data_IF_024848062977
#
_entry.id   IF_024848062977
#
_cell.length_a   1.000
_cell.length_b   1.000
_cell.length_c   1.000
_cell.angle_alpha   90.00
_cell.angle_beta   90.00
_cell.angle_gamma   90.00
#
_symmetry.space_group_name_H-M   'P 1'
#
loop_
_entity.id
_entity.type
_entity.pdbx_description
1 polymer ?
#
# COMPACT_ATOMS: atom_id res chain seq x y z
N UNK A 1 -6.99 5.89 16.48
CA UNK A 1 -6.31 6.95 15.76
C UNK A 1 -6.59 8.00 16.21
N UNK A 2 -5.67 8.84 15.72
CA UNK A 2 -5.49 10.52 16.22
C UNK A 2 -6.53 11.26 15.32
N UNK A 3 -6.32 10.98 13.91
CA UNK A 3 -7.43 11.65 12.96
C UNK A 3 -8.85 10.73 13.08
N UNK A 4 -9.74 11.94 12.50
CA UNK A 4 -11.49 11.54 12.48
C UNK A 4 -11.26 11.07 10.79
N UNK A 5 -11.92 10.19 10.52
CA UNK A 5 -12.48 9.52 9.23
C UNK A 5 -13.67 10.42 8.83
N UNK A 6 -13.53 10.66 7.40
CA UNK A 6 -14.36 11.49 6.75
C UNK A 6 -14.77 10.11 5.54
N UNK A 7 -16.35 10.68 5.52
CA UNK A 7 -16.27 9.80 4.01
C UNK A 7 -16.85 10.51 2.78
N UNK A 8 -16.88 9.97 1.27
CA UNK A 8 -17.12 10.66 0.23
C UNK A 8 -17.67 9.56 -0.77
N UNK A 9 -18.67 9.89 -1.33
CA UNK A 9 -19.28 8.96 -2.24
C UNK A 9 -18.46 8.99 -3.10
N UNK A 10 -17.95 7.62 -3.72
CA UNK A 10 -17.35 7.45 -4.92
C UNK A 10 -17.48 6.13 -5.88
N UNK A 11 -18.20 6.61 -6.99
CA UNK A 11 -18.72 5.62 -7.85
C UNK A 11 -20.17 4.84 -6.96
N UNK A 12 -20.60 5.57 -6.62
CA UNK A 12 -22.21 5.11 -5.32
C UNK A 12 -21.33 4.05 -4.17
N UNK A 13 -20.23 4.34 -3.89
CA UNK A 13 -19.78 3.41 -2.41
C UNK A 13 -18.93 4.71 -1.65
N UNK A 14 -19.49 4.04 -0.65
CA UNK A 14 -18.62 5.27 0.29
C UNK A 14 -16.99 4.94 0.83
N UNK A 15 -16.49 5.85 0.21
CA UNK A 15 -14.74 5.66 0.54
C UNK A 15 -14.46 6.33 2.03
N UNK A 16 -14.02 5.66 2.89
CA UNK A 16 -13.60 6.69 4.41
C UNK A 16 -12.03 6.91 3.94
N UNK A 17 -11.52 8.19 4.86
CA UNK A 17 -10.42 8.84 4.49
C UNK A 17 -9.98 9.56 5.63
N UNK A 18 -8.86 10.16 5.57
CA UNK A 18 -8.59 11.40 6.53
C UNK A 18 -8.24 12.76 5.68
N UNK A 19 -8.36 13.64 6.10
CA UNK A 19 -8.00 14.74 5.60
C UNK A 19 -7.30 16.06 6.45
N UNK A 20 -6.50 16.31 6.79
CA UNK A 20 -6.19 16.79 7.86
C UNK A 20 -5.06 18.12 7.70
N UNK A 21 -5.31 19.10 8.26
CA UNK A 21 -4.32 20.57 8.43
C UNK A 21 -4.17 21.19 6.46
N UNK A 22 -3.09 21.73 6.40
CA UNK A 22 -2.78 22.70 5.18
C UNK A 22 -1.48 22.43 4.21
N UNK A 23 -1.29 23.02 3.78
CA UNK A 23 0.03 22.79 2.14
C UNK A 23 0.72 22.17 1.49
N UNK A 24 1.17 21.12 1.30
CA UNK A 24 1.51 20.35 0.42
C UNK A 24 0.55 19.32 0.93
N UNK A 25 0.08 18.54 -0.24
CA UNK A 25 -0.51 17.87 0.25
C UNK A 25 0.75 15.98 0.38
N UNK A 26 0.48 15.47 1.64
CA UNK A 26 1.22 14.02 1.74
C UNK A 26 0.27 13.13 1.83
N UNK A 27 0.19 12.24 0.44
CA UNK A 27 -0.95 11.25 0.19
C UNK A 27 -0.24 9.81 0.46
N UNK A 28 -0.69 9.43 1.73
CA UNK A 28 -0.50 8.14 2.08
C UNK A 28 -1.04 6.75 1.80
N UNK A 29 -0.62 5.87 0.94
CA UNK A 29 -1.46 4.75 0.42
C UNK A 29 -0.93 3.72 0.90
N UNK A 30 -1.84 2.70 1.63
CA UNK A 30 -1.40 1.35 2.35
C UNK A 30 -2.07 0.45 1.14
N UNK A 31 -2.00 -0.97 1.34
CA UNK A 31 -2.04 -2.05 0.49
C UNK A 31 -2.80 -3.10 1.35
N UNK A 32 -2.69 -4.06 0.83
CA UNK A 32 -3.33 -5.32 1.89
C UNK A 32 -2.66 -6.43 3.17
N UNK A 33 -2.89 -6.45 3.84
CA UNK A 33 -4.49 -6.26 4.31
C UNK A 33 -4.94 -5.04 5.07
N UNK A 34 -4.36 -3.81 5.06
CA UNK A 34 -4.10 -2.96 6.19
C UNK A 34 -5.48 -1.68 5.67
N UNK A 35 -5.08 -0.43 5.99
CA UNK A 35 -6.19 0.79 6.05
C UNK A 35 -5.13 1.72 6.36
N UNK A 36 -6.14 2.92 6.68
CA UNK A 36 -5.24 4.42 6.90
C UNK A 36 -4.35 4.18 8.18
N UNK A 37 -5.26 3.55 9.21
CA UNK A 37 -4.50 2.82 10.27
C UNK A 37 -3.27 2.41 10.33
N UNK A 38 -2.81 1.79 9.11
CA UNK A 38 -1.07 2.21 9.38
C UNK A 38 -0.27 2.35 9.32
N UNK A 39 -0.77 4.07 9.16
CA UNK A 39 0.58 5.68 8.84
C UNK A 39 0.17 6.25 10.27
N UNK A 40 -0.74 5.90 11.32
CA UNK A 40 -1.56 6.59 12.46
C UNK A 40 -0.43 7.05 13.26
N UNK A 41 1.15 6.11 13.42
CA UNK A 41 2.16 6.76 14.31
C UNK A 41 3.44 7.66 12.90
N UNK A 42 3.09 7.07 11.81
CA UNK A 42 3.82 8.34 10.78
C UNK A 42 3.45 9.28 10.06
N UNK A 43 2.27 9.66 10.04
CA UNK A 43 1.49 10.59 9.58
C UNK A 43 1.63 12.20 10.33
N UNK A 44 1.59 11.67 11.93
CA UNK A 44 2.04 12.71 12.60
C UNK A 44 3.26 13.66 12.21
N UNK A 45 4.25 13.44 11.83
CA UNK A 45 5.45 13.81 12.19
C UNK A 45 5.83 14.72 10.74
N UNK A 46 4.57 14.58 9.85
CA UNK A 46 4.39 15.87 8.89
C UNK A 46 3.35 16.62 9.22
N UNK A 47 2.41 16.52 9.73
CA UNK A 47 1.19 17.02 9.77
C UNK A 47 0.84 18.45 10.33
N UNK A 48 2.61 19.06 10.75
CA UNK A 48 2.22 20.41 11.41
C UNK A 48 2.19 21.10 10.00
N UNK A 49 3.01 20.79 9.30
CA UNK A 49 3.21 21.66 8.01
C UNK A 49 3.20 20.99 7.14
N UNK A 50 1.81 20.27 6.73
CA UNK A 50 1.28 19.50 5.41
C UNK A 50 -0.12 19.44 5.60
N UNK A 51 -0.75 19.29 4.62
CA UNK A 51 -2.41 18.44 4.28
C UNK A 51 -1.73 17.38 4.89
N UNK A 52 -2.28 16.41 5.63
CA UNK A 52 -2.28 14.78 5.54
C UNK A 52 -3.76 14.47 4.96
N UNK A 53 -3.50 13.59 3.79
CA UNK A 53 -4.80 12.50 2.97
C UNK A 53 -4.25 11.14 2.98
N UNK A 54 -5.13 10.15 3.66
CA UNK A 54 -5.06 8.52 4.08
C UNK A 54 -6.27 7.93 3.62
N UNK A 55 -6.23 7.25 2.85
CA UNK A 55 -7.28 6.96 1.94
C UNK A 55 -7.63 5.17 2.67
N UNK A 56 -8.71 5.02 3.09
CA UNK A 56 -9.12 3.46 3.40
C UNK A 56 -9.00 3.09 1.54
N UNK A 57 -8.85 2.19 0.93
CA UNK A 57 -8.67 1.74 -0.10
C UNK A 57 -10.45 0.59 -0.45
N UNK A 58 -10.78 1.03 -0.77
CA UNK A 58 -12.48 0.12 -1.24
C UNK A 58 -12.39 -1.32 -0.91
N UNK A 59 -13.20 -1.56 0.06
CA UNK A 59 -13.24 -2.73 0.94
C UNK A 59 -12.51 -3.17 1.91
N UNK A 60 -12.02 -2.16 2.09
CA UNK A 60 -10.63 -2.21 3.61
C UNK A 60 -11.08 -0.87 4.26
N UNK A 61 -10.56 -1.49 5.49
CA UNK A 61 -10.67 -0.19 7.00
C UNK A 61 -12.33 0.19 6.97
N UNK A 62 -12.61 1.02 6.94
CA UNK A 62 -13.74 1.76 7.25
C UNK A 62 -14.59 1.91 5.49
N UNK A 63 -13.91 1.77 4.49
CA UNK A 63 -14.44 2.16 3.08
C UNK A 63 -15.68 0.85 2.96
N UNK A 64 -16.42 1.20 2.40
CA UNK A 64 -17.46 0.47 1.84
C UNK A 64 -17.16 -0.86 1.17
N UNK A 65 -17.80 -2.20 1.22
CA UNK A 65 -18.08 -3.93 0.59
C UNK A 65 -18.45 -3.08 -0.59
N UNK A 66 -17.97 -3.68 -1.73
CA UNK A 66 -17.85 -4.33 -3.08
C UNK A 66 -19.47 -5.45 -2.91
N UNK A 67 -20.73 -5.20 -3.73
CA UNK A 67 -21.62 -6.23 -3.63
C UNK A 67 -21.15 -7.21 -4.84
N UNK A 68 -21.61 -8.65 -4.24
CA UNK A 68 -21.84 -9.53 -5.21
C UNK A 68 -19.93 -10.62 -5.16
N UNK A 69 -20.18 -11.46 -5.71
CA UNK A 69 -19.54 -12.29 -5.69
C UNK A 69 -18.49 -12.14 -6.07
N UNK A 70 -16.82 -12.19 -6.15
CA UNK A 70 -15.67 -12.02 -6.68
C UNK A 70 -15.65 -10.88 -7.40
N UNK A 71 -16.25 -9.67 -6.96
CA UNK A 71 -16.49 -8.76 -7.79
C UNK A 71 -15.15 -7.92 -8.31
N UNK A 72 -15.29 -7.89 -9.54
CA UNK A 72 -14.31 -7.06 -10.12
C UNK A 72 -13.19 -6.00 -9.89
N UNK A 73 -14.33 -5.02 -9.06
CA UNK A 73 -13.85 -4.09 -8.67
C UNK A 73 -12.45 -3.66 -7.13
N UNK A 74 -12.40 -5.13 -7.13
CA UNK A 74 -11.44 -5.65 -6.08
C UNK A 74 -10.11 -6.04 -6.61
N UNK A 75 -10.35 -6.21 -8.08
CA UNK A 75 -9.12 -6.32 -8.68
C UNK A 75 -8.20 -5.09 -9.01
N UNK A 76 -7.07 -4.74 -9.50
CA UNK A 76 -5.95 -3.82 -10.13
C UNK A 76 -6.77 -2.44 -10.36
N UNK A 77 -6.98 -2.49 -11.66
CA UNK A 77 -7.84 -1.57 -12.22
C UNK A 77 -8.96 -0.48 -11.43
N UNK A 78 -9.61 -1.56 -10.38
CA UNK A 78 -10.73 -1.01 -10.27
C UNK A 78 -10.52 -0.60 -8.72
N UNK A 79 -9.75 -0.94 -7.82
CA UNK A 79 -8.87 -0.18 -6.87
C UNK A 79 -8.59 1.21 -7.26
N UNK A 80 -7.39 1.18 -8.17
CA UNK A 80 -7.26 2.48 -9.12
C UNK A 80 -8.19 3.79 -9.39
N UNK A 81 -9.15 2.72 -10.37
CA UNK A 81 -10.29 3.69 -10.62
C UNK A 81 -11.03 4.51 -9.03
N UNK A 82 -11.33 3.45 -7.97
CA UNK A 82 -12.12 3.85 -6.87
C UNK A 82 -10.85 5.29 -6.21
N UNK A 83 -10.05 4.50 -5.98
CA UNK A 83 -8.72 5.48 -5.53
C UNK A 83 -9.05 6.89 -6.36
N UNK A 84 -8.53 6.96 -7.19
CA UNK A 84 -8.24 8.00 -8.27
C UNK A 84 -9.98 9.16 -8.64
N UNK A 85 -10.87 8.07 -8.28
CA UNK A 85 -12.58 9.01 -8.41
C UNK A 85 -12.31 9.73 -6.97
N UNK A 86 -11.98 9.01 -6.06
CA UNK A 86 -11.93 9.67 -4.65
C UNK A 86 -10.77 10.88 -4.52
N UNK A 87 -9.50 10.14 -5.22
CA UNK A 87 -8.49 11.91 -5.13
C UNK A 87 -8.80 12.67 -6.03
N UNK A 88 -10.08 12.57 -7.33
CA UNK A 88 -10.03 13.73 -8.13
C UNK A 88 -11.48 14.68 -6.79
N UNK A 89 -11.97 13.79 -6.41
CA UNK A 89 -13.27 15.04 -5.77
C UNK A 89 -12.48 15.70 -4.40
N UNK A 90 -10.96 14.98 -3.91
CA UNK A 90 -10.85 15.47 -2.96
C UNK A 90 -9.88 16.59 -2.74
N UNK A 91 -9.59 17.19 -4.08
CA UNK A 91 -8.94 18.15 -4.87
C UNK A 91 -7.60 18.38 -4.30
N UNK A 92 -6.86 17.63 -4.79
CA UNK A 92 -5.30 16.98 -3.90
C UNK A 92 -3.92 18.52 -4.03
N UNK A 93 -4.67 19.27 -4.71
CA UNK A 93 -3.54 20.33 -5.48
C UNK A 93 -2.55 19.75 -6.22
N UNK A 94 -1.50 20.88 -6.99
CA UNK A 94 -0.57 20.14 -7.75
C UNK A 94 0.75 20.61 -7.06
N UNK A 95 0.73 20.19 -5.76
CA UNK A 95 1.82 19.32 -4.85
C UNK A 95 1.77 18.89 -3.84
N UNK A 96 1.84 17.08 -4.71
CA UNK A 96 1.49 15.88 -3.52
C UNK A 96 3.22 15.71 -3.32
N UNK A 97 3.28 15.16 -1.98
CA UNK A 97 4.29 14.16 -1.91
C UNK A 97 3.70 12.76 -1.47
N UNK A 98 3.71 11.83 -2.20
CA UNK A 98 3.39 10.41 -2.19
C UNK A 98 4.38 9.59 -0.80
N UNK A 99 3.53 8.76 -0.27
CA UNK A 99 3.84 7.39 1.22
C UNK A 99 3.42 6.28 0.77
N UNK A 100 4.20 5.64 0.22
CA UNK A 100 3.25 4.79 -0.58
C UNK A 100 3.92 3.12 -0.11
N UNK A 101 3.28 2.07 0.14
CA UNK A 101 3.43 1.20 0.78
C UNK A 101 2.90 -0.42 0.36
N UNK A 102 3.32 -1.77 -0.40
CA UNK A 102 2.40 -2.99 -0.63
C UNK A 102 2.21 -2.53 -2.44
N UNK A 103 0.59 -2.44 -2.29
CA UNK A 103 -0.16 -1.96 -3.35
C UNK A 103 -0.65 -1.05 -3.91
N UNK A 104 -0.63 -0.02 -2.60
CA UNK A 104 -0.84 1.81 -2.52
C UNK A 104 0.41 2.02 -2.81
N UNK A 105 1.48 1.11 -3.34
CA UNK A 105 2.87 1.61 -3.95
C UNK A 105 2.71 1.58 -5.47
N UNK A 106 2.06 0.20 -5.90
CA UNK A 106 1.60 0.01 -7.23
C UNK A 106 0.60 1.07 -8.24
N UNK A 107 -0.21 1.41 -7.13
CA UNK A 107 -1.29 2.48 -7.94
C UNK A 107 -0.44 3.91 -7.42
N UNK A 108 0.56 4.09 -6.78
CA UNK A 108 1.17 5.58 -5.98
C UNK A 108 2.00 5.94 -7.74
N UNK A 109 2.73 4.53 -7.39
CA UNK A 109 3.73 4.60 -8.88
C UNK A 109 3.00 5.29 -10.10
N UNK A 110 1.82 4.28 -10.42
CA UNK A 110 1.23 4.84 -11.65
C UNK A 110 0.80 6.02 -11.49
N UNK A 111 -0.05 6.33 -10.56
CA UNK A 111 -0.49 8.11 -10.23
C UNK A 111 0.67 9.16 -10.46
N UNK A 112 2.13 8.63 -10.48
CA UNK A 112 2.78 9.62 -10.23
C UNK A 112 3.27 9.44 -11.63
N UNK A 113 3.49 8.39 -12.63
CA UNK A 113 3.63 8.61 -13.84
C UNK A 113 3.13 9.27 -14.79
N UNK A 114 1.63 8.82 -14.39
CA UNK A 114 0.18 9.52 -15.26
C UNK A 114 0.25 11.02 -15.34
N UNK A 115 0.51 11.39 -13.63
CA UNK A 115 0.77 12.70 -13.43
C UNK A 115 2.14 13.76 -12.70
N UNK A 116 2.75 13.47 -13.18
CA UNK A 116 4.68 13.57 -12.99
C UNK A 116 4.39 14.99 -12.59
N UNK A 117 4.25 15.80 -13.14
CA UNK A 117 4.13 17.20 -13.08
C UNK A 117 3.13 17.99 -11.50
N UNK A 118 2.54 17.02 -10.93
CA UNK A 118 2.05 17.37 -9.99
C UNK A 118 2.53 16.56 -8.65
N UNK A 119 3.86 15.67 -8.99
CA UNK A 119 4.72 15.35 -7.93
C UNK A 119 5.87 15.33 -7.62
N UNK A 120 5.72 15.90 -6.15
CA UNK A 120 7.09 16.45 -5.64
C UNK A 120 8.32 15.73 -5.11
N UNK A 121 7.63 14.38 -4.65
CA UNK A 121 8.31 13.15 -4.02
C UNK A 121 7.81 12.12 -3.92
N UNK A 122 8.48 11.28 -3.80
CA UNK A 122 7.83 9.68 -3.58
C UNK A 122 8.82 9.11 -2.47
N UNK A 123 8.26 9.06 -1.39
CA UNK A 123 8.47 7.59 0.02
C UNK A 123 7.93 6.39 -0.26
N UNK A 124 8.87 5.19 -0.45
CA UNK A 124 8.41 4.25 -0.21
C UNK A 124 8.80 2.83 0.01
N UNK A 125 8.09 1.69 0.91
CA UNK A 125 9.20 1.53 1.37
C UNK A 125 8.07 0.08 1.25
N UNK A 126 8.88 -2.02 1.00
CA UNK A 126 7.70 -3.13 0.93
C UNK A 126 6.94 -2.65 -0.24
N UNK A 127 7.78 -2.84 -1.44
CA UNK A 127 6.63 -1.25 -2.67
C UNK A 127 6.59 -3.39 -3.91
N UNK A 128 5.70 -3.02 -4.59
CA UNK A 128 5.82 -3.80 -5.81
C UNK A 128 6.43 -2.81 -7.02
N UNK A 129 7.47 -3.05 -7.20
CA UNK A 129 8.21 -2.10 -8.50
C UNK A 129 8.88 -3.10 -9.06
N UNK A 130 8.30 -3.97 -9.36
CA UNK A 130 8.99 -4.87 -10.88
C UNK A 130 7.88 -6.17 -10.88
N UNK A 131 7.36 -7.04 -12.56
CA UNK A 131 6.81 -8.02 -12.00
C UNK A 131 8.23 -9.06 -11.78
N UNK A 132 7.84 -10.25 -11.37
CA UNK A 132 8.72 -11.32 -10.95
C UNK A 132 8.44 -12.79 -11.62
N UNK A 133 9.40 -13.87 -11.38
CA UNK A 133 9.02 -15.06 -11.31
C UNK A 133 9.06 -15.65 -10.01
N UNK A 134 8.45 -16.40 -9.90
CA UNK A 134 8.52 -17.68 -8.75
C UNK A 134 9.76 -18.00 -8.41
N UNK A 135 11.00 -18.11 -9.30
CA UNK A 135 12.11 -18.34 -8.65
C UNK A 135 12.41 -16.72 -7.30
N UNK A 136 12.25 -16.04 -8.32
CA UNK A 136 12.69 -14.72 -7.25
C UNK A 136 11.72 -14.58 -5.70
N UNK A 137 10.94 -15.41 -5.67
CA UNK A 137 10.40 -15.76 -4.89
C UNK A 137 10.26 -16.41 -3.81
N UNK A 138 10.81 -16.21 -2.45
CA UNK A 138 11.00 -16.91 -1.28
C UNK A 138 10.35 -18.57 -0.74
N UNK A 139 10.36 -19.45 -1.36
CA UNK A 139 10.15 -20.86 -1.19
C UNK A 139 8.55 -20.55 0.02
N UNK A 140 8.92 -20.44 0.93
CA UNK A 140 7.69 -19.83 1.88
C UNK A 140 6.61 -19.49 1.57
N UNK A 141 6.84 -18.05 0.92
CA UNK A 141 5.87 -17.32 0.53
C UNK A 141 5.07 -18.11 -0.99
N UNK A 142 6.17 -18.19 -1.94
CA UNK A 142 5.29 -19.14 -3.48
C UNK A 142 4.49 -20.49 -2.67
N UNK A 143 4.70 -21.13 -1.70
CA UNK A 143 4.19 -22.16 -0.96
C UNK A 143 2.49 -21.54 -0.48
N UNK A 144 2.73 -20.70 0.03
CA UNK A 144 1.22 -19.97 0.18
C UNK A 144 0.74 -19.29 -0.48
N UNK A 145 1.38 -17.97 -1.38
CA UNK A 145 0.75 -17.67 -2.23
C UNK A 145 -0.05 -18.62 -3.49
N UNK A 146 1.01 -19.96 -3.64
CA UNK A 146 0.23 -20.47 -4.84
C UNK A 146 -1.34 -21.26 -4.08
N UNK A 147 -0.88 -21.43 -2.81
CA UNK A 147 -2.31 -21.77 -2.07
C UNK A 147 -3.53 -20.53 -2.29
N UNK A 148 -3.05 -19.68 -2.06
CA UNK A 148 -4.51 -18.09 -2.36
C UNK A 148 -4.74 -18.25 -3.96
N UNK A 149 -3.83 -18.45 -4.65
CA UNK A 149 -4.15 -18.50 -6.39
C UNK A 149 -4.93 -19.80 -6.50
N UNK A 150 -4.77 -21.12 -5.60
CA UNK A 150 -5.89 -22.05 -5.72
C UNK A 150 -7.18 -21.95 -5.18
N UNK A 151 -8.09 -23.27 -5.59
CA UNK A 151 -9.26 -23.12 -4.78
C UNK A 151 -9.24 -22.95 -3.38
N UNK A 152 -8.46 -22.91 -3.08
CA UNK A 152 -7.88 -23.52 -1.63
C UNK A 152 -7.68 -22.02 -0.86
N UNK A 153 -7.39 -21.65 -1.60
CA UNK A 153 -7.99 -20.02 -1.55
C UNK A 153 -8.77 -19.35 -0.41
N UNK A 154 -9.93 -19.43 -1.19
CA UNK A 154 -11.42 -19.33 -0.49
C UNK A 154 -11.73 -19.28 0.92
N UNK A 155 -11.54 -21.08 0.82
CA UNK A 155 -11.81 -21.37 2.54
C UNK A 155 -10.02 -20.61 2.97
N UNK A 156 -9.03 -21.02 3.20
CA UNK A 156 -8.23 -19.87 3.55
C UNK A 156 -8.18 -18.71 4.46
N UNK A 157 -9.08 -17.65 3.28
CA UNK A 157 -8.91 -16.10 3.46
C UNK A 157 -10.11 -16.05 3.62
N UNK A 158 -11.12 -16.54 2.76
CA UNK A 158 -12.58 -15.97 3.60
C UNK A 158 -13.54 -16.70 4.76
N UNK A 159 -12.89 -17.84 4.66
CA UNK A 159 -13.57 -18.38 6.07
C UNK A 159 -12.29 -18.44 7.18
N UNK A 160 -11.37 -18.59 6.96
CA UNK A 160 -10.19 -18.81 7.91
C UNK A 160 -9.65 -17.46 8.30
N UNK A 161 -9.69 -16.10 7.67
CA UNK A 161 -9.16 -15.43 7.55
C UNK A 161 -7.70 -14.88 7.51
N UNK A 162 -7.07 -16.09 6.97
CA UNK A 162 -5.33 -16.11 7.47
C UNK A 162 -4.65 -15.26 6.89
N UNK A 163 -4.94 -14.35 5.86
CA UNK A 163 -4.68 -13.57 5.59
C UNK A 163 -4.27 -12.52 6.69
N UNK A 164 -5.07 -12.05 7.47
CA UNK A 164 -4.94 -10.63 8.33
C UNK A 164 -4.52 -11.48 9.51
N UNK A 165 -4.85 -13.22 9.92
CA UNK A 165 -4.45 -13.31 11.43
C UNK A 165 -3.06 -13.64 11.22
N UNK A 166 -2.61 -14.28 10.11
CA UNK A 166 -1.57 -15.42 10.29
C UNK A 166 -0.55 -14.57 9.20
N UNK A 167 -0.62 -13.73 8.27
CA UNK A 167 0.02 -12.90 7.33
C UNK A 167 0.60 -11.47 7.99
N UNK A 168 -0.46 -10.52 8.35
CA UNK A 168 -0.33 -9.47 8.51
C UNK A 168 -0.16 -10.04 10.46
N UNK A 169 -0.36 -10.30 11.09
CA UNK A 169 -0.27 -10.34 12.77
C UNK A 169 0.55 -10.97 13.08
N UNK A 170 1.30 -11.85 12.41
CA UNK A 170 2.56 -12.50 12.47
C UNK A 170 3.79 -12.26 11.63
N UNK A 171 3.85 -10.77 11.04
CA UNK A 171 4.55 -10.11 10.72
C UNK A 171 5.62 -9.55 10.99
N UNK A 172 4.94 -8.30 12.19
CA UNK A 172 5.83 -7.38 13.07
C UNK A 172 6.99 -8.08 14.06
N UNK A 173 8.05 -7.59 14.48
CA UNK A 173 8.97 -8.02 14.91
C UNK A 173 9.21 -7.84 16.49
N UNK A 174 7.89 -6.75 16.56
CA UNK A 174 7.72 -6.31 18.40
C UNK A 174 6.18 -6.97 18.50
N UNK A 175 5.40 -7.53 17.75
CA UNK A 175 4.00 -7.86 17.95
C UNK A 175 3.14 -6.63 17.80
N UNK A 176 1.93 -7.30 17.97
CA UNK A 176 0.35 -5.91 18.08
C UNK A 176 0.30 -6.47 19.27
N UNK A 177 -0.08 -5.20 20.16
CA UNK A 177 -0.70 -5.18 21.19
C UNK A 177 -2.81 -5.73 20.66
N UNK A 178 -3.39 -5.70 21.66
CA UNK A 178 -4.82 -6.60 21.41
C UNK A 178 -5.71 -5.21 20.93
N UNK A 179 -5.75 -4.23 21.29
CA UNK A 179 -6.25 -3.28 20.43
C UNK A 179 -5.78 -2.91 18.79
N UNK A 180 -4.70 -2.92 18.43
CA UNK A 180 -4.20 -3.01 17.32
C UNK A 180 -4.50 -4.36 16.44
N UNK A 181 -4.48 -5.50 17.22
CA UNK A 181 -5.19 -6.85 16.70
C UNK A 181 -6.87 -6.77 16.24
N UNK A 182 -7.22 -5.88 17.16
CA UNK A 182 -8.97 -5.58 17.17
C UNK A 182 -8.74 -4.65 15.53
N UNK A 183 -8.69 -3.53 15.80
CA UNK A 183 -8.75 -2.83 14.92
C UNK A 183 -7.91 -3.43 13.50
N UNK A 184 -7.30 -4.21 13.42
CA UNK A 184 -6.76 -4.85 11.64
C UNK A 184 -7.75 -6.43 11.53
N UNK A 185 -8.16 -6.78 12.59
CA UNK A 185 -9.42 -7.39 11.98
C UNK A 185 -10.99 -7.07 11.60
N UNK A 186 -11.16 -5.97 12.42
CA UNK A 186 -12.48 -5.81 12.36
C UNK A 186 -13.02 -5.32 11.17
N UNK A 187 -12.47 -4.59 10.03
CA UNK A 187 -12.81 -4.65 8.56
C UNK A 187 -13.11 -6.61 8.27
N UNK A 188 -12.67 -7.31 8.43
CA UNK A 188 -12.69 -8.75 7.90
C UNK A 188 -13.56 -9.44 9.07
N UNK A 189 -13.92 -9.37 9.90
CA UNK A 189 -14.77 -9.98 11.32
C UNK A 189 -15.45 -10.91 10.47
N UNK A 190 -16.38 -10.81 9.56
CA UNK A 190 -17.51 -11.54 8.61
C UNK A 190 -16.74 -12.08 7.60
N UNK A 191 -17.05 -13.74 8.16
CA UNK A 191 -16.60 -14.65 6.81
C UNK A 191 -17.33 -14.10 5.51
N UNK A 192 -16.43 -14.62 4.40
CA UNK A 192 -17.32 -15.07 2.92
C UNK A 192 -16.35 -13.23 2.22
N UNK A 193 -17.51 -12.88 1.82
CA UNK A 193 -17.35 -11.64 0.50
C UNK A 193 -16.90 -10.79 0.95
N UNK A 194 -16.63 -10.38 2.48
CA UNK A 194 -16.07 -8.81 3.05
C UNK A 194 -14.93 -9.35 3.04
N UNK A 195 -14.11 -10.47 3.33
CA UNK A 195 -12.91 -10.93 3.25
C UNK A 195 -11.71 -10.83 1.60
N UNK A 196 -13.31 -10.68 0.56
CA UNK A 196 -12.86 -11.12 -0.79
C UNK A 196 -11.45 -10.28 -1.28
N UNK A 197 -11.62 -8.99 -0.91
CA UNK A 197 -10.53 -7.91 -0.85
C UNK A 197 -8.98 -8.44 -0.67
N UNK A 198 -8.87 -8.86 0.63
CA UNK A 198 -7.35 -9.77 1.04
C UNK A 198 -7.15 -10.93 0.30
N UNK A 199 -8.16 -11.51 -0.66
CA UNK A 199 -7.88 -12.76 -1.35
C UNK A 199 -7.53 -12.15 -2.81
N UNK A 200 -8.16 -11.34 -3.30
CA UNK A 200 -8.31 -10.72 -4.22
C UNK A 200 -6.81 -9.94 -4.75
N UNK A 201 -6.23 -9.24 -3.92
CA UNK A 201 -4.75 -9.02 -3.85
C UNK A 201 -3.90 -9.72 -4.45
N UNK A 202 -3.33 -11.07 -3.40
CA UNK A 202 -2.28 -12.07 -3.65
C UNK A 202 -2.72 -12.65 -5.16
N UNK A 203 -4.03 -12.58 -5.83
CA UNK A 203 -4.35 -13.28 -7.23
C UNK A 203 -3.69 -12.05 -8.12
N UNK A 204 -3.63 -11.02 -8.17
CA UNK A 204 -3.17 -10.22 -8.59
C UNK A 204 -1.48 -9.40 -8.96
N UNK A 205 -0.94 -10.19 -8.11
CA UNK A 205 0.01 -10.18 -7.82
C UNK A 205 1.13 -10.47 -9.27
N UNK A 206 2.36 -9.27 -9.72
CA UNK A 206 2.42 -10.15 -11.00
C UNK A 206 3.82 -10.62 -11.28
N UNK A 207 3.47 -12.10 -11.44
CA UNK A 207 4.02 -13.39 -11.32
C UNK A 207 3.84 -14.11 -12.61
N UNK A 208 4.79 -14.57 -13.17
CA UNK A 208 5.18 -15.21 -14.44
C UNK A 208 4.52 -14.99 -15.58
N UNK A 209 4.36 -13.62 -15.34
CA UNK A 209 3.25 -12.95 -16.11
C UNK A 209 2.02 -12.68 -16.16
N UNK A 210 1.55 -13.12 -15.46
CA UNK A 210 0.24 -12.97 -14.88
C UNK A 210 -0.14 -12.51 -13.64
N UNK A 211 -1.58 -11.64 -13.15
CA UNK A 211 -2.19 -11.30 -14.34
C UNK A 211 -1.44 -10.15 -15.59
N UNK A 212 -1.99 -10.65 -16.92
CA UNK A 212 -1.16 -9.80 -17.71
C UNK A 212 -1.30 -8.23 -18.05
N UNK A 213 -2.75 -8.11 -17.11
CA UNK A 213 -2.57 -6.20 -16.90
C UNK A 213 -1.87 -5.63 -16.21
N UNK A 214 -1.98 -6.22 -14.99
CA UNK A 214 -1.07 -5.77 -13.75
C UNK A 214 0.67 -5.70 -14.40
N UNK A 215 1.10 -7.17 -14.99
CA UNK A 215 2.23 -7.34 -15.49
C UNK A 215 2.78 -6.21 -16.29
N UNK A 216 2.00 -5.82 -17.04
CA UNK A 216 1.94 -4.70 -17.91
C UNK A 216 2.27 -2.85 -17.53
N UNK A 217 1.28 -3.25 -16.31
CA UNK A 217 1.41 -1.63 -15.74
C UNK A 217 2.50 -1.24 -14.39
N UNK A 218 2.88 -2.78 -13.94
CA UNK A 218 4.08 -2.29 -12.98
C UNK A 218 5.13 -2.66 -13.85
N UNK A 219 4.87 -3.43 -15.50
CA UNK A 219 6.52 -2.89 -16.12
C UNK A 219 6.32 -1.34 -16.77
N UNK A 220 5.72 -0.50 -16.73
CA UNK A 220 5.14 0.90 -17.51
C UNK A 220 6.08 1.20 -15.86
N UNK A 221 5.26 1.42 -14.32
CA UNK A 221 5.85 1.75 -13.75
C UNK A 221 7.55 1.90 -13.56
N UNK A 222 7.75 0.45 -13.71
CA UNK A 222 9.71 0.12 -13.56
C UNK A 222 10.49 1.07 -14.07
N UNK A 223 10.10 0.86 -15.79
CA UNK A 223 10.66 2.05 -16.63
C UNK A 223 10.68 3.68 -16.69
N UNK A 224 9.37 3.68 -16.09
CA UNK A 224 9.55 5.37 -15.29
C UNK A 224 10.44 5.72 -14.16
N UNK A 225 10.15 5.10 -13.24
CA UNK A 225 10.46 5.34 -12.14
C UNK A 225 12.08 5.37 -11.92
N UNK A 226 12.60 4.36 -12.98
CA UNK A 226 14.47 4.04 -13.02
C UNK A 226 14.70 5.61 -13.91
N UNK A 227 13.87 6.54 -14.69
CA UNK A 227 14.71 7.38 -15.23
C UNK A 227 13.98 8.54 -14.66
N UNK A 228 13.32 7.98 -13.59
CA UNK A 228 12.48 10.00 -13.32
C UNK A 228 13.40 10.67 -12.62
N UNK A 229 13.36 12.16 -12.74
CA UNK A 229 14.21 12.94 -11.76
C UNK A 229 12.99 13.30 -11.02
N UNK A 230 11.59 12.54 -10.66
CA UNK A 230 11.02 12.89 -9.26
C UNK A 230 11.89 12.32 -7.68
N UNK A 231 11.93 13.52 -7.14
CA UNK A 231 12.53 13.25 -5.95
C UNK A 231 12.09 11.89 -5.32
N UNK A 232 13.18 10.89 -4.62
CA UNK A 232 12.86 9.90 -3.89
C UNK A 232 13.53 9.26 -2.76
N UNK A 233 12.40 9.04 -1.86
CA UNK A 233 12.77 7.99 -0.40
C UNK A 233 12.78 7.03 -0.41
N UNK A 234 13.73 6.09 -0.80
CA UNK A 234 13.48 4.50 -0.12
C UNK A 234 13.78 4.24 1.32
N UNK A 235 12.96 4.18 1.79
CA UNK A 235 13.30 2.99 3.30
C UNK A 235 12.86 1.76 3.06
N UNK A 236 14.42 1.30 3.37
CA UNK A 236 15.04 -0.49 2.88
C UNK A 236 14.09 -0.80 4.62
N UNK A 237 13.27 -1.93 4.23
CA UNK A 237 13.32 -2.71 5.33
C UNK A 237 14.41 -3.47 5.89
N UNK A 238 14.84 -3.54 7.03
CA UNK A 238 16.09 -4.87 7.36
C UNK A 238 15.39 -5.92 8.51
N UNK A 239 15.13 -6.99 8.15
CA UNK A 239 15.07 -7.69 6.94
C UNK A 239 14.26 -7.68 5.91
N UNK A 240 13.16 -6.80 5.87
CA UNK A 240 12.24 -7.04 5.15
C UNK A 240 11.77 -8.50 4.45
N UNK A 241 10.87 -8.25 3.50
CA UNK A 241 10.23 -9.48 3.00
C UNK A 241 9.78 -9.29 1.42
N UNK A 242 9.30 -8.17 0.73
CA UNK A 242 9.11 -8.47 -0.49
C UNK A 242 10.41 -7.26 -1.39
N UNK A 243 10.87 -6.25 -0.36
CA UNK A 243 11.38 -5.55 -1.47
C UNK A 243 13.18 -5.84 -0.92
N UNK A 244 13.60 -6.90 -1.19
CA UNK A 244 14.68 -7.79 -1.30
C UNK A 244 15.76 -8.57 -2.34
N UNK A 245 16.54 -8.68 -2.29
CA UNK A 245 17.49 -9.23 -3.54
C UNK A 245 17.31 -8.38 -4.89
N UNK A 246 16.92 -9.21 -6.13
CA UNK A 246 16.97 -8.21 -7.13
C UNK A 246 15.99 -7.30 -7.03
N UNK A 247 14.78 -6.80 -6.37
CA UNK A 247 13.57 -5.84 -6.25
C UNK A 247 14.84 -5.16 -5.45
N UNK A 248 15.38 -4.73 -4.41
CA UNK A 248 16.40 -4.06 -3.73
C UNK A 248 17.52 -3.57 -4.75
N UNK A 249 17.88 -4.38 -5.25
CA UNK A 249 19.13 -4.06 -6.03
C UNK A 249 18.57 -2.99 -7.46
N UNK A 250 17.21 -3.38 -7.69
CA UNK A 250 16.83 -2.89 -9.06
C UNK A 250 16.27 -1.34 -8.78
N UNK A 251 16.00 -1.27 -7.36
CA UNK A 251 15.13 0.12 -6.80
C UNK A 251 16.45 0.74 -6.62
N UNK A 252 17.59 0.53 -6.16
CA UNK A 252 18.95 1.33 -5.79
C UNK A 252 19.14 1.73 -7.25
N UNK A 253 18.93 1.32 -8.47
CA UNK A 253 19.18 1.70 -9.42
C UNK A 253 18.62 2.99 -9.81
N UNK A 254 17.69 3.17 -9.33
CA UNK A 254 16.74 4.27 -9.65
C UNK A 254 17.07 5.93 -9.25
N UNK A 255 17.11 6.57 -10.43
CA UNK A 255 17.82 8.07 -10.28
C UNK A 255 17.08 9.00 -8.92
N UNK A 256 17.82 10.05 -8.68
CA UNK A 256 17.19 10.97 -7.85
C UNK A 256 16.85 10.03 -6.53
N UNK A 257 17.53 9.51 -5.75
CA UNK A 257 16.69 8.61 -4.61
C UNK A 257 18.20 8.83 -3.30
N UNK A 258 17.32 8.93 -2.70
CA UNK A 258 18.21 8.48 -0.89
C UNK A 258 17.27 7.41 -0.27
N UNK A 259 18.29 6.79 0.55
CA UNK A 259 18.12 5.33 1.40
C UNK A 259 18.04 5.86 2.44
N UNK A 260 17.28 5.32 3.25
CA UNK A 260 17.44 4.78 4.86
C UNK A 260 16.91 3.30 5.09
N UNK A 261 17.81 2.87 6.23
CA UNK A 261 17.41 1.40 6.32
C UNK A 261 16.82 1.30 7.82
N UNK A 262 15.98 0.83 8.09
CA UNK A 262 15.42 0.91 9.47
C UNK A 262 15.00 -0.82 9.54
N UNK A 263 14.62 -1.57 10.67
CA UNK A 263 14.46 -2.47 11.19
C UNK A 263 13.11 -2.65 11.15
N UNK A 264 12.58 -3.95 10.30
CA UNK A 264 11.15 -4.72 9.88
C UNK A 264 10.94 -5.51 9.22
N UNK A 265 9.96 -5.84 8.76
CA UNK A 265 9.75 -7.11 7.78
C UNK A 265 8.74 -6.19 7.03
N UNK A 266 7.82 -6.76 6.22
CA UNK A 266 6.86 -6.04 5.42
C UNK A 266 6.44 -4.80 5.95
N UNK A 267 5.03 -5.02 7.22
CA UNK A 267 4.66 -3.94 7.80
C UNK A 267 5.52 -3.04 8.12
N UNK A 268 6.79 -2.56 7.58
CA UNK A 268 7.98 -1.85 8.48
C UNK A 268 7.14 -0.72 9.45
N UNK A 269 6.20 -0.53 9.05
CA UNK A 269 5.55 1.13 9.95
C UNK A 269 5.04 0.70 10.95
N UNK A 270 4.64 -0.60 11.73
CA UNK A 270 4.36 -1.15 12.64
C UNK A 270 5.78 -1.20 13.47
N UNK A 271 6.87 -2.20 13.58
CA UNK A 271 8.20 -1.65 13.83
C UNK A 271 9.02 -0.40 13.94
N UNK A 272 9.26 0.14 12.89
CA UNK A 272 10.10 1.32 12.76
C UNK A 272 9.10 3.18 12.65
N UNK A 273 7.99 3.60 13.60
CA UNK A 273 7.34 4.43 12.44
C UNK A 273 7.84 5.39 12.80
N UNK A 274 8.77 5.94 14.38
CA UNK A 274 9.71 7.15 14.19
C UNK A 274 10.71 7.20 13.75
N UNK A 275 11.49 5.83 13.17
CA UNK A 275 12.38 6.52 12.35
C UNK A 275 11.99 6.83 10.43
N UNK A 276 11.09 6.09 10.21
CA UNK A 276 10.27 6.60 9.48
C UNK A 276 9.45 8.11 8.70
N UNK A 277 9.12 8.08 10.10
CA UNK A 277 8.20 9.16 10.44
C UNK A 277 9.21 10.80 10.06
N UNK A 278 10.39 10.45 10.97
CA UNK A 278 11.39 11.73 11.06
C UNK A 278 12.28 11.55 9.82
N UNK A 279 12.42 10.50 9.18
CA UNK A 279 13.22 10.65 7.95
C UNK A 279 12.11 11.21 6.92
N UNK A 280 11.21 10.78 6.82
CA UNK A 280 10.25 11.58 5.67
C UNK A 280 9.88 13.40 5.76
N UNK A 281 9.73 13.16 7.19
CA UNK A 281 9.43 14.72 7.60
C UNK A 281 10.83 15.60 7.20
N UNK A 282 11.80 14.76 7.48
CA UNK A 282 13.30 15.39 7.48
C UNK A 282 13.72 15.85 5.58
N UNK A 283 13.36 14.99 4.96
CA UNK A 283 13.29 14.43 3.60
C UNK A 283 12.17 15.45 2.42
N UNK A 284 11.35 15.54 3.18
CA UNK A 284 10.28 16.80 2.96
C UNK A 284 10.59 18.15 2.84
N UNK A 285 11.12 18.69 3.83
CA UNK A 285 11.63 19.66 4.32
C UNK A 285 12.98 20.41 3.70
N UNK A 286 13.81 19.02 2.94
CA UNK A 286 14.95 19.70 2.32
C UNK A 286 14.48 19.62 0.63
N UNK A 287 12.93 19.27 0.31
CA UNK A 287 13.03 19.81 -1.10
C UNK A 287 12.67 21.41 -1.32
#
# INVERSE_FOLDING_TARGET
MKYEKKFIDVNGKQMAYVDEGSGDTVLFLHGNPTSSYLWRNIAPHVGDTNRIVIPDLIGMGDSEKLDGEDNPGYKYHGQYEYLTGLMDKLDLGDSIHLVIHDWGSAMGFQFARENPNRIKSITYMEAIVMPLTWDQWPDMATKIFGLFRSEAGEELVLEKNFFVERILLGDSLSGYSDEEKEEYIRPFINSGEDRRPTLTWPRQIPLDGEPKEVVDEVTKNADFHKNSEIPKLFINADPGTILTGDQREFVRSWKNQKEITVKGNHFVQEDSADEIGLALNEFIRNL
#
